data_IF_818786675317
#
_entry.id   IF_818786675317
#
_cell.length_a   1.000
_cell.length_b   1.000
_cell.length_c   1.000
_cell.angle_alpha   90.00
_cell.angle_beta   90.00
_cell.angle_gamma   90.00
#
_symmetry.space_group_name_H-M   'P 1'
#
loop_
_entity.id
_entity.type
_entity.pdbx_description
1 polymer ?
#
# COMPACT_ATOMS: atom_id res chain seq x y z
N UNK A 1 -14.61 -18.15 17.26
CA UNK A 1 -16.08 -17.61 17.22
C UNK A 1 -16.91 -17.59 18.46
N UNK A 2 -16.25 -18.56 19.06
CA UNK A 2 -16.92 -18.23 21.22
C UNK A 2 -16.70 -17.66 21.66
N UNK A 3 -16.11 -16.56 21.50
CA UNK A 3 -15.91 -15.22 22.29
C UNK A 3 -14.80 -15.41 23.33
N UNK A 4 -13.78 -17.11 23.34
CA UNK A 4 -13.25 -17.05 24.54
C UNK A 4 -11.57 -16.16 24.15
N UNK A 5 -11.23 -16.29 22.60
CA UNK A 5 -10.21 -15.16 22.41
C UNK A 5 -10.09 -13.97 22.36
N UNK A 6 -9.87 -13.38 23.26
CA UNK A 6 -9.69 -11.73 22.77
C UNK A 6 -8.77 -11.42 22.48
N UNK A 7 -8.50 -11.66 21.12
CA UNK A 7 -7.42 -11.33 20.16
C UNK A 7 -7.59 -10.90 18.87
N UNK A 8 -7.28 -9.76 17.73
CA UNK A 8 -7.23 -10.17 16.76
C UNK A 8 -6.21 -10.89 15.84
N UNK A 9 -6.42 -12.13 15.20
CA UNK A 9 -5.25 -12.06 14.35
C UNK A 9 -4.65 -11.66 13.86
N UNK A 10 -3.02 -11.85 13.97
CA UNK A 10 -2.07 -10.70 13.27
C UNK A 10 -2.25 -11.10 11.31
N UNK A 11 -3.18 -12.03 10.97
CA UNK A 11 -2.69 -12.93 9.39
C UNK A 11 -4.37 -12.41 8.68
N UNK A 12 -4.26 -11.70 7.51
CA UNK A 12 -5.59 -12.03 6.86
C UNK A 12 -5.43 -13.36 5.84
N UNK A 13 -5.06 -14.41 6.42
CA UNK A 13 -5.31 -15.73 6.33
C UNK A 13 -6.31 -16.26 7.10
N UNK A 14 -7.95 -16.74 6.55
CA UNK A 14 -8.74 -17.42 6.85
C UNK A 14 -8.71 -18.73 7.18
N UNK A 15 -8.52 -18.71 8.38
CA UNK A 15 -8.38 -20.87 8.68
C UNK A 15 -9.96 -21.51 8.64
N UNK A 16 -9.73 -22.83 8.48
CA UNK A 16 -11.12 -23.40 7.74
C UNK A 16 -12.05 -23.30 8.96
N UNK A 17 -11.86 -22.91 10.03
CA UNK A 17 -13.25 -22.26 10.95
C UNK A 17 -13.73 -20.89 9.92
N UNK A 18 -12.87 -19.81 10.19
CA UNK A 18 -13.49 -18.97 9.44
C UNK A 18 -14.10 -19.38 7.96
N UNK A 19 -13.60 -19.78 7.33
CA UNK A 19 -14.08 -20.75 5.66
C UNK A 19 -15.52 -21.31 5.94
N UNK A 20 -15.46 -22.65 6.74
CA UNK A 20 -16.92 -22.96 7.38
C UNK A 20 -18.19 -21.96 7.68
N UNK A 21 -17.46 -20.93 8.46
CA UNK A 21 -18.81 -19.76 9.03
C UNK A 21 -18.77 -18.67 7.84
N UNK A 22 -17.49 -18.29 7.52
CA UNK A 22 -18.08 -16.71 6.58
C UNK A 22 -18.52 -17.45 4.72
N UNK A 23 -18.24 -18.70 4.57
CA UNK A 23 -18.56 -19.02 3.00
C UNK A 23 -19.18 -20.44 3.38
N UNK A 24 -20.59 -20.44 4.40
CA UNK A 24 -21.24 -21.97 4.95
C UNK A 24 -22.22 -22.12 3.34
N UNK A 25 -22.11 -21.05 2.13
CA UNK A 25 -23.03 -21.59 1.33
C UNK A 25 -21.88 -22.59 0.49
N UNK A 26 -20.73 -22.39 0.48
CA UNK A 26 -20.05 -23.14 -0.38
C UNK A 26 -20.06 -24.79 -0.27
N UNK A 27 -20.23 -25.36 -0.76
CA UNK A 27 -20.02 -26.80 -0.84
C UNK A 27 -18.55 -27.15 -0.59
N UNK A 28 -18.14 -26.68 -1.14
CA UNK A 28 -16.44 -26.99 -1.33
C UNK A 28 -15.75 -26.13 -0.74
N UNK A 29 -14.51 -26.37 -0.09
CA UNK A 29 -13.36 -25.47 -0.01
C UNK A 29 -12.20 -26.34 -0.71
N UNK A 30 -11.15 -25.38 -1.57
CA UNK A 30 -9.97 -26.35 -2.05
C UNK A 30 -8.83 -26.12 -1.52
N UNK A 31 -8.38 -27.53 -1.22
CA UNK A 31 -6.90 -27.60 -0.97
C UNK A 31 -6.18 -28.02 -1.92
N UNK A 32 -4.75 -27.13 -1.38
CA UNK A 32 -3.21 -28.01 -2.39
C UNK A 32 -2.67 -28.61 -1.64
N UNK A 33 -2.08 -29.83 -2.23
CA UNK A 33 -1.30 -30.60 -1.80
C UNK A 33 0.21 -30.24 -2.84
N UNK A 34 1.25 -29.01 -1.71
CA UNK A 34 2.77 -28.84 -2.46
C UNK A 34 3.81 -29.46 -1.67
N UNK A 35 4.49 -30.35 -2.20
CA UNK A 35 5.44 -30.77 -2.22
C UNK A 35 6.65 -30.33 -1.43
N UNK A 36 6.97 -30.16 -0.63
CA UNK A 36 8.03 -29.46 0.41
C UNK A 36 9.48 -29.81 -0.24
N UNK A 37 9.42 -30.50 -1.08
CA UNK A 37 10.93 -30.84 -1.88
C UNK A 37 10.70 -32.37 -2.77
N UNK A 38 12.07 -31.96 -3.73
CA UNK A 38 12.03 -33.18 -4.53
C UNK A 38 12.30 -34.46 -4.25
N UNK A 39 13.10 -34.35 -3.01
CA UNK A 39 13.73 -35.71 -2.64
C UNK A 39 13.18 -35.55 -0.99
N UNK A 40 11.83 -35.31 -0.81
CA UNK A 40 11.25 -35.93 0.58
C UNK A 40 9.59 -36.23 0.25
N UNK A 41 8.88 -37.07 1.20
CA UNK A 41 7.73 -37.39 0.80
C UNK A 41 7.09 -36.68 1.70
N UNK A 42 7.02 -35.34 2.52
CA UNK A 42 6.73 -34.49 2.96
C UNK A 42 5.41 -33.30 2.23
N UNK A 43 4.52 -33.26 2.38
CA UNK A 43 3.21 -32.46 1.69
C UNK A 43 2.86 -31.10 2.53
N UNK A 44 2.96 -30.00 2.04
CA UNK A 44 2.70 -28.94 2.80
C UNK A 44 0.76 -29.19 2.24
N UNK A 45 0.15 -28.84 3.37
CA UNK A 45 -1.25 -28.28 3.14
C UNK A 45 -1.96 -26.95 2.89
N UNK A 46 -1.91 -26.65 1.90
CA UNK A 46 -2.28 -25.09 1.89
C UNK A 46 -4.02 -25.25 1.58
N UNK A 47 -4.24 -23.93 2.34
CA UNK A 47 -5.59 -23.46 2.26
C UNK A 47 -6.65 -24.97 4.19
N UNK A 48 -5.73 -25.32 4.58
CA UNK A 48 -6.45 -25.93 5.72
C UNK A 48 -5.59 -25.57 7.07
N UNK A 49 -5.60 -24.25 6.68
CA UNK A 49 -4.90 -23.17 8.09
C UNK A 49 -6.10 -23.99 9.32
N UNK A 50 -5.53 -23.97 10.46
CA UNK A 50 -6.82 -23.82 11.59
C UNK A 50 -5.88 -24.32 12.91
N UNK A 51 -6.29 -23.78 14.05
CA UNK A 51 -6.10 -23.80 15.56
C UNK A 51 -6.92 -24.96 16.28
N UNK A 52 -7.56 -25.57 15.67
CA UNK A 52 -7.93 -27.00 16.22
C UNK A 52 -7.04 -27.57 17.16
N UNK A 53 -7.43 -28.50 18.38
CA UNK A 53 -6.52 -29.75 18.68
C UNK A 53 -6.18 -30.50 17.58
N UNK A 54 -4.58 -31.36 18.34
CA UNK A 54 -4.17 -31.88 17.34
C UNK A 54 -4.99 -33.13 16.95
N UNK A 55 -5.66 -34.00 17.88
CA UNK A 55 -6.37 -34.87 17.46
C UNK A 55 -7.70 -34.69 16.22
N UNK A 56 -8.31 -33.68 16.90
CA UNK A 56 -8.97 -33.14 15.86
C UNK A 56 -8.45 -33.16 14.45
N UNK A 57 -7.49 -32.30 14.32
CA UNK A 57 -6.56 -31.80 12.79
C UNK A 57 -6.23 -33.71 12.08
N UNK A 58 -5.91 -34.22 13.15
CA UNK A 58 -5.37 -35.64 12.37
C UNK A 58 -6.79 -36.47 12.09
N UNK A 59 -7.82 -36.50 12.51
CA UNK A 59 -9.81 -36.46 11.88
C UNK A 59 -9.65 -36.04 10.69
N UNK A 60 -10.02 -34.70 11.06
CA UNK A 60 -10.02 -34.27 9.99
C UNK A 60 -9.30 -34.02 8.80
N UNK A 61 -7.81 -34.50 8.76
CA UNK A 61 -6.68 -35.03 7.59
C UNK A 61 -7.35 -36.37 6.91
N UNK A 62 -7.54 -36.98 8.03
CA UNK A 62 -8.17 -38.54 7.38
C UNK A 62 -9.17 -38.87 6.77
N UNK A 63 -9.85 -37.47 7.52
CA UNK A 63 -11.40 -37.58 6.74
C UNK A 63 -11.49 -37.28 4.91
N UNK A 64 -10.41 -36.38 4.34
CA UNK A 64 -10.44 -36.07 3.23
C UNK A 64 -9.49 -37.13 2.56
N UNK A 65 -10.45 -37.63 0.92
CA UNK A 65 -10.28 -38.47 0.14
C UNK A 65 -8.87 -38.72 -0.08
N UNK A 66 -8.41 -39.60 -0.21
CA UNK A 66 -6.82 -39.83 -0.51
C UNK A 66 -5.88 -39.80 0.53
N UNK A 67 -6.44 -39.04 1.79
CA UNK A 67 -5.34 -38.85 3.39
C UNK A 67 -5.47 -39.80 4.16
N UNK A 68 -6.45 -40.75 4.16
CA UNK A 68 -6.66 -41.54 5.26
C UNK A 68 -5.94 -42.33 6.03
N UNK A 69 -4.50 -42.35 5.40
CA UNK A 69 -3.38 -43.22 5.67
C UNK A 69 -2.31 -41.75 5.88
N UNK A 70 -2.78 -40.63 6.08
CA UNK A 70 -1.77 -39.81 6.35
C UNK A 70 -0.72 -39.96 7.93
N UNK A 71 0.02 -39.80 8.05
CA UNK A 71 1.12 -39.15 8.97
C UNK A 71 0.65 -37.71 9.02
N UNK A 72 0.63 -36.97 10.23
CA UNK A 72 0.72 -35.49 10.38
C UNK A 72 2.10 -35.64 11.07
N UNK A 73 3.49 -34.69 9.89
CA UNK A 73 4.29 -34.59 10.23
C UNK A 73 4.47 -33.50 11.92
N UNK A 74 3.51 -31.94 11.35
CA UNK A 74 3.40 -30.88 12.02
C UNK A 74 2.23 -30.69 11.99
N UNK A 75 1.58 -30.46 13.40
CA UNK A 75 0.22 -29.46 13.36
C UNK A 75 0.48 -28.60 12.90
N UNK A 76 -0.75 -27.66 12.53
CA UNK A 76 -1.69 -26.53 12.44
C UNK A 76 -1.58 -25.86 13.46
N UNK A 77 -1.41 -24.58 14.27
CA UNK A 77 -0.93 -23.71 14.90
C UNK A 77 -1.68 -22.77 15.05
N UNK A 78 -2.49 -21.53 15.55
CA UNK A 78 -2.91 -20.27 16.29
C UNK A 78 -1.33 -19.73 16.52
N UNK A 79 -1.58 -18.72 15.88
CA UNK A 79 -0.19 -17.02 15.99
C UNK A 79 -1.44 -16.30 16.03
N UNK A 80 -0.74 -15.89 18.07
CA UNK A 80 -0.93 -14.92 18.67
C UNK A 80 0.19 -13.62 18.31
N UNK A 81 0.06 -12.97 18.26
CA UNK A 81 1.09 -11.29 18.14
C UNK A 81 0.71 -10.39 19.12
N UNK A 82 1.68 -10.02 19.91
CA UNK A 82 1.57 -8.44 20.25
C UNK A 82 1.50 -7.29 19.30
N UNK A 83 0.35 -6.36 19.30
CA UNK A 83 0.89 -5.52 18.27
C UNK A 83 0.67 -3.57 19.25
N UNK A 84 1.16 -2.84 19.16
CA UNK A 84 1.33 -1.78 19.23
C UNK A 84 0.38 -0.94 18.37
N UNK A 85 -0.73 -0.13 18.74
CA UNK A 85 -1.49 1.04 18.61
C UNK A 85 -1.00 2.02 17.22
N UNK A 86 -0.86 1.88 15.87
CA UNK A 86 0.11 2.59 15.01
C UNK A 86 -0.50 4.29 15.28
N UNK A 87 -1.15 4.65 16.24
CA UNK A 87 -1.87 6.27 16.26
C UNK A 87 -0.68 6.47 17.21
N UNK A 88 -0.15 6.01 18.18
CA UNK A 88 1.54 6.27 18.74
C UNK A 88 2.44 6.31 18.23
N UNK A 89 2.73 6.03 16.71
CA UNK A 89 3.98 6.56 15.99
C UNK A 89 3.32 7.97 15.06
N UNK A 90 4.46 8.56 14.85
CA UNK A 90 4.48 9.71 13.93
C UNK A 90 4.92 9.05 12.62
N UNK A 91 4.34 9.72 11.45
CA UNK A 91 4.65 9.41 10.01
C UNK A 91 5.97 9.34 9.69
N UNK A 92 6.86 9.54 10.71
CA UNK A 92 8.31 9.09 10.54
C UNK A 92 8.56 7.75 10.61
N UNK A 93 7.54 6.75 11.40
CA UNK A 93 7.57 5.55 12.14
C UNK A 93 8.12 5.77 13.09
N UNK A 94 8.76 6.96 13.67
CA UNK A 94 9.29 6.90 15.28
C UNK A 94 7.80 6.87 16.18
N UNK A 95 7.98 6.22 17.39
CA UNK A 95 7.40 6.55 18.76
C UNK A 95 7.20 7.71 18.83
N UNK A 96 5.84 8.17 19.50
CA UNK A 96 5.40 9.36 20.36
C UNK A 96 6.26 9.23 21.66
N UNK A 97 6.11 8.17 22.39
CA UNK A 97 6.32 7.83 23.78
C UNK A 97 8.48 7.65 24.16
N UNK A 98 8.91 7.17 23.22
CA UNK A 98 10.22 6.94 23.52
C UNK A 98 11.15 7.37 21.95
N UNK A 99 11.67 8.09 22.40
CA UNK A 99 12.63 8.61 21.15
C UNK A 99 13.72 7.82 20.69
N UNK A 100 14.35 8.01 19.31
CA UNK A 100 14.83 7.32 18.26
C UNK A 100 14.45 5.57 18.74
N UNK A 101 13.29 5.32 18.63
CA UNK A 101 12.36 3.76 18.66
C UNK A 101 11.21 4.10 17.45
N UNK A 102 11.91 3.43 16.12
CA UNK A 102 11.04 3.11 15.28
C UNK A 102 10.51 1.77 14.91
N UNK A 103 9.58 2.02 14.82
CA UNK A 103 8.12 0.77 14.47
C UNK A 103 8.25 0.44 12.81
N UNK A 104 8.28 -1.05 12.88
CA UNK A 104 7.60 -1.41 11.10
C UNK A 104 7.42 -2.68 11.17
N UNK A 105 6.57 -3.03 10.19
CA UNK A 105 6.00 -4.46 10.73
C UNK A 105 5.18 -4.76 11.52
N UNK A 106 4.84 -5.77 11.28
CA UNK A 106 3.31 -6.28 12.23
C UNK A 106 3.35 -5.60 13.46
N UNK A 107 4.31 -5.29 14.03
CA UNK A 107 4.22 -4.58 15.70
C UNK A 107 3.26 -3.23 15.16
N UNK A 108 2.90 -2.62 14.00
CA UNK A 108 1.58 -1.68 13.64
C UNK A 108 1.07 -1.90 13.30
N UNK A 109 0.11 -3.79 13.12
CA UNK A 109 -0.67 -4.50 12.89
C UNK A 109 -0.71 -4.42 11.50
N UNK A 110 0.20 -4.29 10.96
CA UNK A 110 0.05 -5.04 8.97
C UNK A 110 -0.08 -6.66 9.12
N UNK A 111 -0.14 -7.05 8.07
CA UNK A 111 0.14 -8.57 7.90
C UNK A 111 0.62 -9.01 6.40
N UNK A 112 1.20 -8.32 5.61
CA UNK A 112 1.24 -8.24 4.39
C UNK A 112 3.28 -7.97 4.59
N UNK A 113 3.86 -9.06 3.98
CA UNK A 113 5.63 -9.17 3.81
C UNK A 113 5.85 -7.66 2.88
N UNK A 114 4.92 -6.95 2.04
CA UNK A 114 5.53 -5.93 1.28
C UNK A 114 4.76 -4.52 2.12
N UNK A 115 4.14 -4.69 3.01
CA UNK A 115 3.55 -3.90 4.31
C UNK A 115 4.83 -3.46 4.98
N UNK A 116 5.12 -4.81 5.97
CA UNK A 116 6.64 -4.66 6.73
C UNK A 116 7.67 -4.05 5.91
N UNK A 117 8.30 -4.32 4.52
CA UNK A 117 9.07 -4.27 3.68
C UNK A 117 9.61 -2.62 3.51
N UNK A 118 8.70 -2.10 2.79
CA UNK A 118 8.20 -0.83 2.94
C UNK A 118 8.19 0.11 4.31
N UNK A 119 7.63 -0.37 5.39
CA UNK A 119 8.14 0.10 6.56
C UNK A 119 9.14 0.10 7.51
N UNK A 120 10.02 -0.78 7.16
CA UNK A 120 11.16 -1.40 7.24
C UNK A 120 12.34 -0.24 6.68
N UNK A 121 12.01 0.38 5.03
CA UNK A 121 12.62 0.79 4.42
C UNK A 121 12.55 2.52 4.95
N UNK A 122 11.65 2.54 4.98
CA UNK A 122 11.42 4.31 5.52
C UNK A 122 11.53 4.33 7.10
N UNK A 123 11.48 3.52 7.97
CA UNK A 123 12.15 3.53 9.63
C UNK A 123 13.70 4.19 9.48
N UNK A 124 14.19 2.81 8.58
CA UNK A 124 15.53 2.62 8.45
C UNK A 124 16.16 3.94 7.56
N UNK A 125 15.56 4.49 6.89
CA UNK A 125 15.98 5.87 6.42
C UNK A 125 15.74 6.89 7.43
N UNK A 126 14.52 6.95 8.38
CA UNK A 126 14.45 8.28 9.08
C UNK A 126 15.30 8.17 10.28
N UNK A 127 15.78 7.07 10.43
CA UNK A 127 16.59 6.78 11.56
C UNK A 127 17.91 7.33 11.31
N UNK A 128 18.54 7.25 9.99
CA UNK A 128 19.14 7.83 9.49
C UNK A 128 19.40 9.53 9.31
N UNK A 129 18.22 9.68 8.87
CA UNK A 129 18.28 11.20 8.99
C UNK A 129 18.29 11.74 9.94
N UNK A 130 17.46 11.49 10.95
CA UNK A 130 17.35 11.59 12.65
C UNK A 130 18.91 11.63 13.01
N UNK A 131 19.58 11.28 12.98
CA UNK A 131 21.05 10.86 13.12
C UNK A 131 22.06 11.87 12.77
N UNK A 132 21.43 12.46 11.12
CA UNK A 132 22.29 13.46 10.86
C UNK A 132 21.42 15.06 10.90
N UNK A 133 20.70 15.07 11.88
CA UNK A 133 19.65 16.21 12.24
C UNK A 133 18.75 16.91 10.95
N UNK A 134 18.62 16.19 10.05
CA UNK A 134 17.66 16.04 8.80
C UNK A 134 16.19 16.05 9.45
N UNK A 135 15.51 16.68 8.34
CA UNK A 135 14.01 16.28 8.58
C UNK A 135 13.61 15.18 7.94
N UNK A 136 12.75 14.41 8.52
CA UNK A 136 12.47 12.94 8.28
C UNK A 136 11.72 12.81 6.51
N UNK A 137 12.05 11.99 5.95
CA UNK A 137 11.02 11.55 5.23
C UNK A 137 9.56 10.83 5.15
N UNK A 138 8.80 12.14 4.90
CA UNK A 138 7.33 11.60 4.78
C UNK A 138 6.47 11.59 3.66
N UNK A 139 6.81 10.50 3.29
CA UNK A 139 5.40 10.28 2.09
C UNK A 139 4.15 10.60 1.69
N UNK A 140 3.55 11.41 0.99
CA UNK A 140 2.26 11.63 0.65
C UNK A 140 1.12 10.66 0.42
N UNK A 141 0.26 10.67 0.81
CA UNK A 141 -0.94 9.58 0.14
C UNK A 141 -1.16 9.57 -1.54
N UNK A 142 -0.58 10.80 -2.41
CA UNK A 142 -0.39 11.20 -3.92
C UNK A 142 0.83 11.08 -3.91
N UNK A 143 1.50 10.69 -3.58
CA UNK A 143 3.40 10.19 -3.90
C UNK A 143 3.52 8.81 -3.99
N UNK A 144 3.02 7.90 -3.10
CA UNK A 144 3.03 6.62 -2.99
C UNK A 144 2.33 5.98 -2.24
N UNK A 145 1.99 4.59 -2.19
CA UNK A 145 0.91 3.53 -1.73
C UNK A 145 1.49 3.60 -0.50
N UNK A 146 2.90 3.14 0.10
CA UNK A 146 3.24 3.50 1.11
C UNK A 146 2.97 4.83 2.22
N UNK A 147 2.87 5.71 1.56
CA UNK A 147 2.42 7.09 2.09
C UNK A 147 1.29 6.78 2.46
N UNK A 148 0.01 6.20 1.72
CA UNK A 148 -1.11 5.71 2.01
C UNK A 148 -1.44 4.75 3.64
N UNK A 149 -0.78 4.25 3.23
CA UNK A 149 -0.48 3.04 4.14
C UNK A 149 0.01 3.48 5.10
N UNK A 150 1.18 4.21 5.40
CA UNK A 150 1.62 5.17 6.77
C UNK A 150 0.56 5.74 6.96
N UNK A 151 0.24 6.69 6.24
CA UNK A 151 -1.10 7.81 6.47
C UNK A 151 -2.17 6.91 7.27
N UNK A 152 -2.92 6.46 6.99
CA UNK A 152 -4.10 5.27 7.38
C UNK A 152 -3.53 4.97 9.11
N UNK A 153 -2.41 4.60 9.11
CA UNK A 153 -1.79 3.74 10.62
C UNK A 153 -1.87 4.59 11.58
N UNK A 154 -1.09 6.14 11.17
CA UNK A 154 -1.14 6.79 12.35
C UNK A 154 -2.29 7.75 12.41
N UNK A 155 -2.94 7.86 11.62
CA UNK A 155 -4.30 8.75 11.66
C UNK A 155 -5.87 7.96 11.80
N UNK A 156 -5.87 6.95 11.68
CA UNK A 156 -6.85 6.23 11.64
C UNK A 156 -6.76 4.81 12.93
N UNK A 157 -5.71 4.45 13.14
CA UNK A 157 -5.26 3.11 13.33
C UNK A 157 -6.03 2.08 12.90
N UNK A 158 -5.58 0.90 13.60
CA UNK A 158 -6.39 -0.30 12.56
C UNK A 158 -6.81 -1.45 14.09
N UNK A 159 -8.35 -1.77 13.65
CA UNK A 159 -8.57 -2.85 14.62
C UNK A 159 -8.68 -4.19 14.34
N UNK A 160 -8.33 -4.28 13.29
CA UNK A 160 -7.79 -5.48 12.40
C UNK A 160 -6.88 -5.87 11.49
N UNK A 161 -6.07 -6.27 11.31
CA UNK A 161 -5.02 -6.42 10.25
C UNK A 161 -5.02 -5.64 9.07
N UNK A 162 -4.50 -5.20 9.08
CA UNK A 162 -4.00 -3.80 8.18
C UNK A 162 -3.50 -4.56 6.99
N UNK A 163 -4.16 -4.41 5.92
CA UNK A 163 -3.71 -4.82 3.67
C UNK A 163 -3.94 -3.87 3.70
N UNK A 164 -2.64 -3.43 2.63
CA UNK A 164 -2.55 -2.11 1.73
C UNK A 164 -3.38 -2.58 0.62
N UNK A 165 -4.36 -2.32 -0.10
CA UNK A 165 -5.53 -2.27 -1.47
C UNK A 165 -5.90 -1.41 -1.87
N UNK A 166 -5.22 -1.40 -3.22
CA UNK A 166 -5.60 -0.18 -3.61
C UNK A 166 -6.75 0.78 -3.77
N UNK A 167 -7.96 -0.09 -3.19
CA UNK A 167 -9.26 0.73 -2.97
C UNK A 167 -9.01 1.83 -1.87
N UNK A 168 -7.66 1.44 -0.69
CA UNK A 168 -7.49 2.51 -0.56
C UNK A 168 -7.37 3.59 -0.50
N UNK A 169 -6.60 4.06 -1.72
CA UNK A 169 -6.20 5.41 -2.51
C UNK A 169 -7.08 5.88 -2.88
N UNK A 170 -7.20 7.65 -2.50
CA UNK A 170 -8.48 8.14 -3.49
C UNK A 170 -7.53 8.33 -4.67
N UNK A 171 -5.93 8.71 -5.07
CA UNK A 171 -5.17 9.35 -6.35
C UNK A 171 -4.79 8.10 -7.09
N UNK A 172 -5.86 7.20 -7.60
CA UNK A 172 -4.69 5.87 -8.15
C UNK A 172 -4.18 6.06 -9.11
N UNK A 173 -4.70 7.09 -10.38
CA UNK A 173 -3.96 7.28 -11.27
C UNK A 173 -3.16 7.70 -11.24
N UNK A 174 -2.78 9.08 -9.98
CA UNK A 174 -1.31 9.77 -9.44
C UNK A 174 -0.14 8.60 -9.15
N UNK A 175 -0.79 7.73 -8.75
CA UNK A 175 0.31 6.41 -7.73
C UNK A 175 0.64 4.87 -9.27
N UNK A 176 0.60 5.58 -10.35
CA UNK A 176 1.34 4.83 -11.85
C UNK A 176 2.89 3.86 -11.04
N UNK A 177 2.88 2.78 -11.30
CA UNK A 177 3.88 1.88 -11.53
C UNK A 177 4.92 2.85 -12.27
N UNK A 178 4.99 2.90 -13.31
CA UNK A 178 6.08 3.48 -13.79
C UNK A 178 6.62 5.03 -13.97
N UNK A 179 5.48 5.29 -13.19
CA UNK A 179 5.85 7.06 -12.78
C UNK A 179 6.57 7.24 -11.43
N UNK A 180 6.87 5.91 -10.78
CA UNK A 180 7.01 6.44 -9.34
C UNK A 180 8.35 6.59 -8.86
N UNK A 181 9.73 6.71 -9.83
CA UNK A 181 10.42 7.45 -9.66
C UNK A 181 10.71 8.71 -10.11
N UNK A 182 9.99 9.42 -10.95
CA UNK A 182 9.97 10.56 -11.37
C UNK A 182 9.01 11.38 -10.23
N UNK A 183 7.67 10.69 -9.46
CA UNK A 183 7.25 11.51 -8.33
C UNK A 183 8.00 11.88 -7.45
N UNK A 184 9.40 10.30 -7.25
CA UNK A 184 10.09 10.88 -6.28
C UNK A 184 11.48 11.02 -5.90
N UNK A 185 11.42 11.55 -7.58
CA UNK A 185 12.93 12.06 -7.60
C UNK A 185 13.20 13.57 -6.91
N UNK A 186 12.44 14.25 -6.06
CA UNK A 186 12.88 15.43 -5.22
C UNK A 186 13.31 14.29 -3.72
N UNK A 187 12.52 13.51 -3.07
CA UNK A 187 13.09 13.20 -1.99
C UNK A 187 13.80 12.49 -2.20
N UNK A 188 14.55 10.86 -3.75
CA UNK A 188 15.70 10.65 -3.38
C UNK A 188 16.94 11.64 -3.93
N UNK A 189 16.86 12.80 -4.27
CA UNK A 189 17.74 13.96 -4.36
C UNK A 189 17.97 14.33 -3.13
N UNK A 190 17.16 14.58 -2.59
CA UNK A 190 17.51 14.66 -1.03
C UNK A 190 17.94 14.14 0.31
N UNK A 191 17.34 13.09 0.02
CA UNK A 191 17.54 11.78 0.86
C UNK A 191 19.10 10.64 0.53
N UNK A 192 19.77 10.88 -0.90
CA UNK A 192 20.38 10.54 -1.15
C UNK A 192 20.33 8.85 -1.02
N UNK A 193 19.10 8.40 -1.17
CA UNK A 193 19.02 7.04 -1.12
C UNK A 193 19.37 5.92 -2.59
N UNK A 194 19.74 6.86 -3.97
CA UNK A 194 20.09 6.27 -4.95
C UNK A 194 21.54 7.07 -5.00
N UNK A 195 22.46 5.56 -5.86
CA UNK A 195 23.49 6.50 -6.44
C UNK A 195 23.42 7.79 -7.16
N UNK A 196 24.67 8.35 -7.70
CA UNK A 196 24.55 9.47 -8.61
C UNK A 196 24.39 9.02 -10.21
N UNK A 197 24.61 7.91 -10.45
CA UNK A 197 24.34 7.49 -11.91
C UNK A 197 22.85 7.03 -12.17
N UNK A 198 22.04 6.23 -10.90
CA UNK A 198 20.55 6.30 -11.10
C UNK A 198 19.93 7.56 -10.94
N UNK A 199 20.37 8.15 -10.34
CA UNK A 199 19.43 9.48 -9.82
C UNK A 199 19.91 10.11 -11.15
N UNK A 200 21.19 10.47 -11.83
CA UNK A 200 21.05 11.29 -13.52
C UNK A 200 20.15 10.34 -14.50
N UNK A 201 19.98 9.23 -14.14
CA UNK A 201 19.02 8.55 -15.37
C UNK A 201 18.03 8.96 -14.65
N UNK A 202 17.07 8.98 -13.84
CA UNK A 202 15.75 8.69 -13.27
C UNK A 202 15.86 10.66 -13.78
N UNK A 203 17.04 11.72 -13.84
CA UNK A 203 16.42 13.14 -14.50
C UNK A 203 16.58 13.25 -16.08
N UNK A 204 17.12 12.67 -16.83
CA UNK A 204 17.13 12.55 -17.98
C UNK A 204 15.92 11.65 -18.41
N UNK A 205 15.49 10.62 -17.57
CA UNK A 205 13.83 10.34 -18.16
C UNK A 205 13.48 11.43 -18.35
N UNK A 206 13.20 11.82 -16.96
CA UNK A 206 12.36 13.12 -16.24
C UNK A 206 12.22 14.52 -17.16
N UNK A 207 13.43 14.82 -17.69
CA UNK A 207 13.51 15.62 -19.07
C UNK A 207 12.72 15.47 -19.94
N UNK A 208 13.22 14.16 -20.74
CA UNK A 208 13.09 13.59 -22.01
C UNK A 208 11.24 13.23 -22.38
N UNK A 209 10.57 12.99 -20.80
CA UNK A 209 9.22 12.76 -20.63
C UNK A 209 8.46 14.44 -20.71
N UNK A 210 8.99 15.03 -20.07
CA UNK A 210 8.35 16.63 -20.29
C UNK A 210 8.45 16.99 -21.79
N UNK A 211 9.77 16.55 -22.16
CA UNK A 211 10.23 17.38 -23.76
C UNK A 211 9.12 17.01 -24.38
N UNK A 212 9.15 15.63 -24.31
CA UNK A 212 8.20 15.04 -25.55
C UNK A 212 6.63 15.13 -25.14
N UNK A 213 6.42 14.93 -24.12
CA UNK A 213 4.91 15.57 -23.47
C UNK A 213 4.73 16.98 -23.92
N UNK A 214 5.82 17.74 -24.13
CA UNK A 214 5.32 19.27 -24.88
C UNK A 214 5.07 19.50 -26.12
N UNK A 215 5.99 18.58 -26.72
CA UNK A 215 6.10 18.67 -28.27
C UNK A 215 4.43 17.91 -28.93
N UNK A 216 4.27 16.84 -28.21
CA UNK A 216 3.02 16.18 -28.41
C UNK A 216 1.78 17.02 -28.61
N UNK A 217 1.69 17.90 -27.49
CA UNK A 217 0.74 18.87 -27.52
C UNK A 217 0.82 20.24 -28.79
N UNK A 218 1.88 20.12 -29.65
CA UNK A 218 1.91 21.45 -30.42
C UNK A 218 2.74 20.99 -31.96
N UNK A 219 3.23 19.71 -31.89
CA UNK A 219 3.70 18.91 -33.10
C UNK A 219 2.39 18.62 -33.93
N UNK A 220 1.89 19.03 -34.79
CA UNK A 220 0.92 18.10 -35.94
C UNK A 220 1.31 16.83 -37.02
N UNK A 221 0.36 16.01 -36.73
CA UNK A 221 0.01 14.92 -37.86
C UNK A 221 -1.06 15.24 -38.48
N UNK A 222 -1.20 15.55 -40.20
CA UNK A 222 -2.93 15.70 -40.80
C UNK A 222 -3.39 16.65 -40.07
N UNK A 223 -2.97 17.33 -39.86
CA UNK A 223 -4.22 18.61 -39.39
C UNK A 223 -4.45 19.03 -37.54
N UNK A 224 -4.23 17.77 -37.34
CA UNK A 224 -4.27 17.77 -35.69
C UNK A 224 -2.47 17.74 -35.06
N UNK A 225 -3.20 17.95 -33.67
CA UNK A 225 -1.80 17.29 -32.95
C UNK A 225 -1.81 16.15 -32.50
N UNK A 226 -0.58 15.54 -32.63
CA UNK A 226 -0.15 13.98 -31.93
C UNK A 226 -0.92 13.64 -30.80
N UNK A 227 -0.89 14.83 -29.44
CA UNK A 227 -0.98 14.43 -28.39
C UNK A 227 -3.33 13.57 -28.26
N UNK A 228 -3.73 14.64 -29.45
CA UNK A 228 -5.24 14.81 -30.03
C UNK A 228 -5.24 13.32 -30.35
N UNK A 229 -4.73 12.85 -31.08
CA UNK A 229 -4.49 11.48 -31.95
C UNK A 229 -4.36 10.24 -31.07
N UNK A 230 -3.53 10.65 -30.24
CA UNK A 230 -3.27 9.40 -29.23
C UNK A 230 -4.10 9.37 -28.16
N UNK A 231 -5.06 10.40 -28.22
CA UNK A 231 -5.84 10.45 -26.86
C UNK A 231 -7.06 9.47 -27.37
N UNK A 232 -7.08 9.64 -28.90
CA UNK A 232 -8.32 8.88 -29.38
C UNK A 232 -8.18 7.50 -29.72
N UNK A 233 -6.93 6.89 -30.32
CA UNK A 233 -6.39 5.71 -31.03
C UNK A 233 -5.84 5.03 -30.10
N UNK A 234 -5.21 5.93 -28.59
CA UNK A 234 -4.60 4.63 -27.32
C UNK A 234 -3.39 3.77 -27.91
N UNK A 235 -2.71 3.81 -29.01
CA UNK A 235 -2.05 3.33 -29.85
C UNK A 235 -0.37 4.33 -29.58
N UNK A 236 0.74 3.43 -29.08
CA UNK A 236 1.84 3.96 -28.98
C UNK A 236 2.57 4.00 -30.39
N UNK A 237 2.24 3.08 -32.11
CA UNK A 237 2.72 2.78 -33.18
C UNK A 237 2.12 4.23 -33.72
N UNK A 238 1.31 4.75 -33.15
CA UNK A 238 1.35 6.38 -33.65
C UNK A 238 2.21 7.48 -33.24
N UNK A 239 3.16 6.86 -32.66
CA UNK A 239 4.23 8.15 -32.32
C UNK A 239 5.05 8.61 -33.31
N UNK A 240 5.92 9.77 -33.22
CA UNK A 240 6.79 10.15 -33.95
C UNK A 240 7.64 9.22 -34.02
N UNK A 241 8.53 8.61 -34.96
CA UNK A 241 9.71 8.21 -35.19
C UNK A 241 10.79 8.41 -34.17
N UNK A 242 11.20 9.41 -34.11
CA UNK A 242 12.05 9.73 -33.54
C UNK A 242 11.49 9.57 -31.79
N UNK A 243 10.41 9.77 -31.29
CA UNK A 243 9.70 9.05 -29.89
C UNK A 243 9.66 8.04 -30.04
N UNK A 244 9.71 6.95 -30.41
CA UNK A 244 9.83 5.35 -31.37
C UNK A 244 10.97 4.90 -30.94
N UNK A 245 11.91 5.89 -31.30
CA UNK A 245 13.39 5.16 -31.11
C UNK A 245 13.87 5.89 -29.90
N UNK A 246 13.08 6.34 -28.67
CA UNK A 246 13.37 6.27 -27.22
C UNK A 246 13.66 4.89 -26.16
N UNK A 247 13.54 4.61 -25.31
CA UNK A 247 13.35 3.62 -24.44
C UNK A 247 12.21 3.43 -23.79
N UNK A 248 11.69 1.90 -23.90
CA UNK A 248 10.30 2.27 -23.33
C UNK A 248 9.88 2.55 -22.59
N UNK A 249 10.60 2.38 -20.94
CA UNK A 249 9.64 3.67 -20.08
C UNK A 249 9.61 5.05 -20.28
N UNK A 250 10.64 5.57 -21.33
CA UNK A 250 10.29 6.92 -21.66
C UNK A 250 9.02 7.21 -22.30
N UNK A 251 8.92 5.95 -23.29
CA UNK A 251 7.75 5.77 -24.23
C UNK A 251 6.27 5.81 -23.68
N UNK A 252 6.33 4.36 -22.48
CA UNK A 252 5.00 4.18 -21.75
C UNK A 252 4.43 5.64 -20.75
N UNK A 253 5.82 6.34 -20.28
CA UNK A 253 5.52 7.16 -19.43
C UNK A 253 4.55 8.31 -20.49
N UNK A 254 5.31 8.93 -21.67
CA UNK A 254 5.02 9.87 -22.45
C UNK A 254 3.75 9.25 -22.87
N UNK A 255 3.28 8.13 -23.06
CA UNK A 255 2.24 8.02 -23.58
C UNK A 255 0.91 7.71 -22.29
N UNK A 256 1.11 7.53 -21.02
CA UNK A 256 0.31 7.77 -19.82
C UNK A 256 0.20 9.17 -19.86
N UNK A 257 0.43 10.34 -19.52
CA UNK A 257 0.71 11.53 -19.21
C UNK A 257 -0.27 12.39 -20.72
N UNK A 258 -0.07 11.92 -21.90
CA UNK A 258 -0.69 12.35 -22.86
C UNK A 258 -1.83 11.37 -22.73
N UNK A 259 -2.34 10.72 -23.18
CA UNK A 259 -3.71 9.86 -22.91
C UNK A 259 -4.70 10.39 -21.18
N UNK A 260 -4.08 9.91 -20.68
CA UNK A 260 -4.59 10.41 -19.10
C UNK A 260 -4.84 11.53 -18.89
N UNK A 261 -3.91 12.54 -19.72
CA UNK A 261 -3.38 14.15 -19.12
C UNK A 261 -5.43 14.82 -18.77
N UNK A 262 -6.38 14.76 -19.21
CA UNK A 262 -7.53 15.38 -18.56
C UNK A 262 -7.68 14.94 -17.00
N UNK A 263 -7.27 13.71 -16.64
CA UNK A 263 -7.92 12.96 -15.58
C UNK A 263 -6.41 13.03 -14.70
N UNK A 264 -5.24 13.25 -15.10
CA UNK A 264 -4.19 13.79 -13.98
C UNK A 264 -4.50 15.24 -13.95
N UNK A 265 -5.02 16.13 -14.27
CA UNK A 265 -5.17 17.13 -14.05
C UNK A 265 -6.42 17.43 -13.23
N UNK A 266 -7.21 16.70 -13.47
CA UNK A 266 -8.24 16.68 -12.27
C UNK A 266 -8.05 16.26 -11.19
N UNK A 267 -7.33 15.17 -11.08
CA UNK A 267 -6.74 14.42 -9.52
C UNK A 267 -5.93 15.65 -9.02
N UNK A 268 -4.74 16.40 -9.85
CA UNK A 268 -4.03 17.33 -9.37
C UNK A 268 -4.57 18.34 -8.71
N UNK A 269 -6.38 18.65 -9.63
CA UNK A 269 -6.50 20.16 -8.99
C UNK A 269 -7.00 19.81 -7.53
N UNK A 270 -7.66 18.72 -7.26
CA UNK A 270 -8.69 17.84 -6.02
C UNK A 270 -7.50 17.91 -5.28
N UNK A 271 -6.24 17.28 -5.22
CA UNK A 271 -5.28 17.46 -4.36
C UNK A 271 -4.79 18.57 -3.92
N UNK A 272 -4.79 19.72 -4.73
CA UNK A 272 -4.49 21.22 -4.48
C UNK A 272 -5.54 21.82 -3.37
N UNK A 273 -6.60 21.43 -3.81
CA UNK A 273 -7.83 22.20 -3.10
C UNK A 273 -7.26 21.12 -1.65
N UNK A 274 -7.19 20.01 -1.72
CA UNK A 274 -7.10 19.25 -0.03
C UNK A 274 -6.12 19.69 0.59
N UNK A 275 -4.90 20.65 0.03
CA UNK A 275 -3.95 20.58 0.16
C UNK A 275 -4.38 22.11 1.25
N UNK A 276 -5.13 22.77 0.26
CA UNK A 276 -5.13 24.13 0.86
C UNK A 276 -6.48 23.80 2.36
N UNK A 277 -7.00 22.92 2.51
CA UNK A 277 -7.90 22.67 3.16
C UNK A 277 -6.90 22.31 4.89
N UNK A 278 -6.34 21.30 4.52
CA UNK A 278 -5.22 20.98 5.68
C UNK A 278 -4.48 21.86 5.80
N UNK A 279 -4.06 23.65 5.48
CA UNK A 279 -3.86 25.01 6.46
C UNK A 279 -5.47 25.09 6.94
N UNK A 280 -6.32 24.77 6.78
CA UNK A 280 -7.69 25.54 8.03
C UNK A 280 -7.30 25.04 9.36
N UNK A 281 -6.60 26.25 9.91
CA UNK A 281 -6.56 25.61 11.90
C UNK A 281 -7.97 25.65 12.24
N UNK A 282 -8.48 24.34 13.27
CA UNK A 282 -9.53 24.47 13.60
C UNK A 282 -9.33 25.20 15.03
N UNK A 283 -10.61 25.93 15.54
CA UNK A 283 -10.51 26.76 16.49
C UNK A 283 -10.48 26.26 18.20
N UNK A 284 -9.14 26.70 18.48
CA UNK A 284 -8.69 25.90 20.10
C UNK A 284 -10.48 26.25 20.95
N UNK A 285 -11.13 24.47 21.14
CA UNK A 285 -11.48 24.82 22.05
C UNK A 285 -12.85 24.95 21.26
N UNK A 286 -13.03 24.25 20.14
CA UNK A 286 -14.03 23.52 19.14
C UNK A 286 -14.74 22.02 19.95
N UNK A 287 -16.29 22.46 20.23
CA UNK A 287 -16.60 21.48 20.91
C UNK A 287 -17.66 20.57 19.90
N UNK A 288 -16.78 19.52 19.25
CA UNK A 288 -17.40 18.92 18.43
C UNK A 288 -18.74 18.06 18.70
N UNK A 289 -19.03 18.00 20.15
CA UNK A 289 -20.35 17.74 20.41
C UNK A 289 -21.48 18.62 20.34
N UNK A 290 -21.43 19.47 19.97
CA UNK A 290 -22.26 20.60 19.19
C UNK A 290 -22.90 20.99 18.06
N UNK A 291 -21.45 20.56 17.11
CA UNK A 291 -21.64 20.96 15.65
C UNK A 291 -22.61 19.85 14.94
N UNK A 292 -23.95 20.22 14.58
CA UNK A 292 -24.65 19.34 14.41
C UNK A 292 -24.59 19.50 12.46
N UNK A 293 -23.31 19.65 11.96
CA UNK A 293 -23.40 19.30 10.69
C UNK A 293 -22.08 18.07 10.36
N UNK A 294 -21.78 17.65 11.75
CA UNK A 294 -21.26 16.51 11.58
C UNK A 294 -21.62 14.87 11.89
N UNK A 295 -21.73 14.05 10.98
CA UNK A 295 -21.94 12.81 11.48
C UNK A 295 -21.55 12.35 12.71
N UNK A 296 -22.16 11.22 13.26
CA UNK A 296 -21.93 11.30 14.93
C UNK A 296 -20.84 9.86 15.37
N UNK A 297 -20.62 9.49 14.01
CA UNK A 297 -19.40 8.94 14.06
C UNK A 297 -17.79 10.14 13.92
N UNK A 298 -18.44 10.91 12.70
CA UNK A 298 -17.15 12.00 12.44
C UNK A 298 -16.95 12.54 13.91
N UNK A 299 -18.04 12.96 14.84
CA UNK A 299 -17.81 13.60 15.59
C UNK A 299 -16.92 13.36 17.05
N UNK A 300 -17.38 11.45 16.91
CA UNK A 300 -16.88 10.54 17.99
C UNK A 300 -15.31 10.75 18.00
N UNK A 301 -15.02 10.50 17.16
CA UNK A 301 -13.40 10.37 15.78
C UNK A 301 -12.54 11.63 16.43
N UNK A 302 -13.52 13.07 16.27
CA UNK A 302 -12.75 14.22 16.49
C UNK A 302 -12.52 14.86 17.95
N UNK A 303 -13.47 14.25 18.43
CA UNK A 303 -13.33 14.22 20.18
C UNK A 303 -12.00 12.97 20.51
N UNK A 304 -11.90 12.04 20.40
CA UNK A 304 -10.88 11.13 20.22
C UNK A 304 -9.48 11.90 20.26
N UNK A 305 -9.27 12.27 18.49
CA UNK A 305 -8.53 12.61 18.54
C UNK A 305 -7.81 14.12 18.82
N UNK A 306 -8.70 15.01 18.88
CA UNK A 306 -8.82 16.37 19.56
C UNK A 306 -7.91 17.17 18.06
N UNK A 307 -8.47 17.28 16.55
CA UNK A 307 -7.43 17.68 15.81
C UNK A 307 -7.01 19.38 15.99
N UNK A 308 -6.23 19.52 15.23
CA UNK A 308 -5.90 21.01 15.80
C UNK A 308 -5.58 21.27 14.31
N UNK A 309 -5.66 20.71 13.05
CA UNK A 309 -5.91 21.33 11.78
C UNK A 309 -6.76 20.21 10.62
#
# INVERSE_FOLDING_TARGET
YSGQIEGTGPRYCPSIEDKFVRFADKERHMLFLEPEGRNTNEWYINGLSTSLPFEVQLDMLRSIDGLENVHMLRPAYAVEYDFAPPTQIFASLESKKVENLFFAGQINGTSGYEEAAGQGLLAGVNAVLKLRGEAPLVLKRHEAYLGVLIDDLVTKGTKEPYRMFSSRAEHRLLLNHPSAELRLLNSLERTQLVDKQRLNRIKEKAEKVEEWSGRLETERRAGETYALHLRRSHSQDDFPEALQAETKEVREEVHYRVVFKGYLEREQKQMEKLKAIDKVKLPVGLDFTVENALRSDSAQKSIEIAPRT
#
